data_IF_355323082256
#
_entry.id   IF_355323082256
#
_cell.length_a   1.000
_cell.length_b   1.000
_cell.length_c   1.000
_cell.angle_alpha   90.00
_cell.angle_beta   90.00
_cell.angle_gamma   90.00
#
_symmetry.space_group_name_H-M   'P 1'
#
loop_
_entity.id
_entity.type
_entity.pdbx_description
1 polymer ?
#
# COMPACT_ATOMS: atom_id res chain seq x y z
N UNK A 1 25.25 -4.97 -12.19
CA UNK A 1 24.46 -5.59 -12.54
C UNK A 1 23.71 -4.17 -12.01
N UNK A 2 22.47 -3.83 -12.98
CA UNK A 2 21.61 -3.12 -12.60
C UNK A 2 20.25 -3.77 -11.26
N UNK A 3 19.73 -2.81 -10.38
CA UNK A 3 18.85 -2.92 -9.44
C UNK A 3 17.81 -2.45 -9.68
N UNK A 4 16.83 -3.40 -9.33
CA UNK A 4 15.41 -3.02 -9.34
C UNK A 4 14.85 -2.74 -7.98
N UNK A 5 13.81 -1.70 -7.26
CA UNK A 5 13.34 -1.72 -6.17
C UNK A 5 12.33 -2.37 -6.01
N UNK A 6 11.63 -3.60 -5.78
CA UNK A 6 10.32 -4.15 -6.04
C UNK A 6 9.44 -4.47 -4.75
N UNK A 7 8.39 -4.23 -5.08
CA UNK A 7 7.08 -4.24 -4.03
C UNK A 7 6.04 -5.26 -5.14
N UNK A 8 5.15 -5.70 -3.87
CA UNK A 8 4.41 -6.71 -4.15
C UNK A 8 2.71 -5.22 -3.24
N UNK A 9 1.67 -5.29 -4.34
CA UNK A 9 0.63 -4.48 -4.33
C UNK A 9 -1.03 -4.82 -4.55
N UNK A 10 -1.79 -4.71 -3.99
CA UNK A 10 -3.16 -4.40 -4.43
C UNK A 10 -3.48 -3.13 -5.10
N UNK A 11 -3.89 -2.99 -6.32
CA UNK A 11 -4.68 -2.22 -7.01
C UNK A 11 -5.64 -1.45 -6.29
N UNK A 12 -5.62 -0.03 -6.36
CA UNK A 12 -7.06 0.57 -6.10
C UNK A 12 -8.25 0.94 -7.63
N UNK A 13 -9.15 0.73 -7.47
CA UNK A 13 -10.10 0.82 -8.23
C UNK A 13 -9.90 2.48 -8.75
N UNK A 14 -10.37 2.76 -10.07
CA UNK A 14 -10.13 4.08 -10.61
C UNK A 14 -11.00 4.92 -9.59
N UNK A 15 -12.40 4.32 -9.75
CA UNK A 15 -13.31 4.83 -8.58
C UNK A 15 -13.15 5.64 -7.49
N UNK A 16 -12.61 4.85 -6.45
CA UNK A 16 -11.72 4.98 -5.21
C UNK A 16 -10.87 5.60 -5.13
N UNK A 17 -9.88 5.63 -6.28
CA UNK A 17 -8.73 6.57 -6.55
C UNK A 17 -9.19 8.34 -6.58
N UNK A 18 -9.98 8.18 -7.43
CA UNK A 18 -10.23 9.66 -7.73
C UNK A 18 -11.77 9.96 -6.54
N UNK A 19 -12.04 9.42 -6.01
CA UNK A 19 -12.74 9.45 -4.39
C UNK A 19 -11.94 9.78 -3.39
N UNK A 20 -10.62 9.07 -3.25
CA UNK A 20 -10.17 9.35 -2.49
C UNK A 20 -8.68 10.89 -2.90
N UNK A 21 -8.56 11.18 -3.92
CA UNK A 21 -7.99 12.36 -4.40
C UNK A 21 -9.06 13.60 -4.27
N UNK A 22 -10.29 13.60 -4.58
CA UNK A 22 -11.22 14.67 -4.40
C UNK A 22 -11.00 14.67 -2.64
N UNK A 23 -11.51 13.88 -1.65
CA UNK A 23 -10.86 14.20 -0.54
C UNK A 23 -9.92 14.73 0.08
N UNK A 24 -8.74 14.47 -0.09
CA UNK A 24 -7.59 15.18 -0.17
C UNK A 24 -7.34 16.38 -0.43
N UNK A 25 -8.09 17.55 -0.83
CA UNK A 25 -8.00 18.76 -1.43
C UNK A 25 -8.27 19.77 -0.50
N UNK A 26 -8.62 18.95 0.76
CA UNK A 26 -9.65 19.83 1.77
C UNK A 26 -8.07 19.93 2.35
N UNK A 27 -7.10 19.18 2.81
CA UNK A 27 -5.81 19.09 3.51
C UNK A 27 -4.72 19.59 2.55
N UNK A 28 -4.72 20.20 1.50
CA UNK A 28 -3.82 20.46 0.41
C UNK A 28 -2.81 21.01 1.01
N UNK A 29 -2.87 22.29 1.57
CA UNK A 29 -2.14 23.17 2.49
C UNK A 29 -1.20 23.05 3.68
N UNK A 30 -1.54 21.11 3.59
CA UNK A 30 -0.72 20.86 5.12
C UNK A 30 0.31 20.16 4.28
N UNK A 31 1.85 20.22 5.60
CA UNK A 31 3.09 20.25 4.95
C UNK A 31 2.98 18.83 4.57
N UNK A 32 2.95 18.50 3.77
CA UNK A 32 2.48 16.48 3.43
C UNK A 32 2.82 16.55 1.45
N UNK A 33 3.94 15.66 1.63
CA UNK A 33 4.09 15.02 0.38
C UNK A 33 2.60 14.61 -0.38
N UNK A 34 1.67 14.96 -0.76
CA UNK A 34 0.62 14.01 -1.44
C UNK A 34 1.11 13.20 -2.62
N UNK A 35 0.63 12.02 -2.81
CA UNK A 35 0.86 10.85 -3.56
C UNK A 35 -0.27 11.11 -4.84
N UNK A 36 0.31 10.52 -5.92
CA UNK A 36 -0.03 11.06 -7.08
C UNK A 36 -1.30 10.36 -7.23
N UNK A 37 -2.45 10.53 -7.67
CA UNK A 37 -3.69 9.23 -7.73
C UNK A 37 -3.49 8.08 -8.26
N UNK A 38 -2.60 7.96 -9.82
CA UNK A 38 -1.87 6.88 -9.88
C UNK A 38 -0.83 5.68 -9.37
N UNK A 39 -0.78 6.46 -8.25
CA UNK A 39 0.29 5.55 -7.37
C UNK A 39 -0.56 5.40 -6.30
N UNK A 40 -1.47 5.36 -5.91
CA UNK A 40 -2.53 5.11 -4.59
C UNK A 40 -2.55 3.51 -4.42
N UNK A 41 -2.24 2.81 -3.81
CA UNK A 41 -2.34 1.43 -3.43
C UNK A 41 -2.13 0.85 -2.46
N UNK A 42 -2.74 -0.56 -1.95
CA UNK A 42 -2.21 -1.42 -0.91
C UNK A 42 -0.89 -2.24 -0.75
N UNK A 43 0.09 -1.77 -0.49
CA UNK A 43 1.02 -2.92 -0.64
C UNK A 43 1.04 -4.20 0.36
N UNK A 44 1.22 -4.97 -0.09
CA UNK A 44 1.28 -6.20 0.21
C UNK A 44 2.57 -6.78 1.31
N UNK A 45 3.60 -6.69 0.23
CA UNK A 45 4.78 -6.96 0.82
C UNK A 45 5.99 -5.83 -0.05
N UNK A 46 6.89 -5.58 0.66
CA UNK A 46 8.22 -4.70 0.54
C UNK A 46 9.36 -5.52 0.12
N UNK A 47 9.82 -6.44 -1.17
CA UNK A 47 10.93 -7.02 -1.57
C UNK A 47 12.32 -6.45 -1.20
N UNK A 48 12.24 -4.79 -1.65
CA UNK A 48 13.37 -4.23 -1.79
C UNK A 48 14.16 -4.05 -3.31
N UNK A 49 15.36 -4.33 -2.76
CA UNK A 49 16.43 -3.81 -4.17
C UNK A 49 16.95 -5.14 -4.38
N UNK A 50 16.40 -5.52 -5.77
CA UNK A 50 17.19 -7.13 -6.30
C UNK A 50 17.50 -6.99 -7.82
N UNK A 51 18.27 -7.74 -7.87
CA UNK A 51 19.44 -7.72 -9.18
C UNK A 51 18.05 -8.27 -10.39
N UNK A 52 18.15 -7.33 -11.90
CA UNK A 52 16.63 -7.22 -12.57
C UNK A 52 16.73 -8.86 -13.23
N UNK A 53 18.27 -9.30 -13.45
CA UNK A 53 18.26 -10.91 -13.65
C UNK A 53 17.67 -11.42 -12.88
N UNK A 54 16.83 -11.72 -11.08
CA UNK A 54 16.23 -12.25 -10.37
C UNK A 54 14.60 -11.85 -10.66
N UNK A 55 14.02 -10.89 -10.88
CA UNK A 55 12.89 -10.41 -11.44
C UNK A 55 12.06 -11.14 -11.89
N UNK A 56 12.19 -12.01 -12.98
CA UNK A 56 11.20 -13.10 -13.67
C UNK A 56 11.06 -14.49 -12.39
N UNK A 57 12.24 -14.79 -11.85
CA UNK A 57 11.98 -15.28 -10.90
C UNK A 57 10.61 -15.30 -9.52
N UNK A 58 11.24 -13.80 -9.31
CA UNK A 58 10.15 -13.58 -8.40
C UNK A 58 8.90 -13.32 -9.21
N UNK A 59 8.79 -12.94 -9.36
CA UNK A 59 7.55 -13.14 -10.52
C UNK A 59 6.86 -14.07 -10.70
N UNK A 60 7.41 -15.52 -11.21
CA UNK A 60 6.57 -16.82 -10.82
C UNK A 60 5.87 -17.04 -9.81
N UNK A 61 7.30 -17.11 -9.00
CA UNK A 61 7.44 -17.39 -7.54
C UNK A 61 6.34 -16.93 -6.55
N UNK A 62 5.44 -15.55 -7.00
CA UNK A 62 4.79 -14.63 -6.54
C UNK A 62 3.23 -15.05 -7.10
N UNK A 63 3.25 -15.45 -8.28
CA UNK A 63 2.15 -16.16 -8.70
C UNK A 63 1.80 -17.30 -8.59
N UNK A 64 2.58 -18.49 -8.34
CA UNK A 64 2.69 -19.65 -7.66
C UNK A 64 2.10 -19.62 -6.69
N UNK A 65 1.91 -18.23 -6.00
CA UNK A 65 2.04 -18.91 -4.13
C UNK A 65 0.92 -18.22 -4.16
N UNK A 66 -0.07 -17.48 -5.21
CA UNK A 66 -1.59 -16.78 -5.09
C UNK A 66 -2.42 -17.71 -5.31
N UNK A 67 -2.25 -18.31 -6.40
CA UNK A 67 -2.78 -18.98 -7.90
C UNK A 67 -3.83 -19.52 -6.96
N UNK A 68 -3.75 -20.52 -5.67
CA UNK A 68 -4.61 -20.55 -5.11
C UNK A 68 -6.02 -20.29 -3.95
N UNK A 69 -4.98 -18.96 -4.22
CA UNK A 69 -5.73 -17.57 -3.27
C UNK A 69 -7.38 -17.44 -3.65
N UNK A 70 -8.44 -17.36 -2.77
CA UNK A 70 -9.52 -16.80 -3.28
C UNK A 70 -9.80 -15.55 -3.26
N UNK A 71 -10.40 -14.72 -4.48
CA UNK A 71 -10.42 -13.52 -4.26
C UNK A 71 -11.50 -13.24 -2.95
N UNK A 72 -11.20 -11.98 -2.66
CA UNK A 72 -11.96 -11.76 -0.77
C UNK A 72 -11.92 -10.37 -0.54
N UNK A 73 -12.71 -9.78 -0.18
CA UNK A 73 -12.98 -7.76 0.37
C UNK A 73 -12.53 -7.27 1.13
N UNK A 74 -12.59 -6.33 1.19
CA UNK A 74 -11.11 -4.95 1.78
C UNK A 74 -12.34 -4.29 2.31
N UNK A 75 -12.40 -4.27 3.77
CA UNK A 75 -13.33 -2.90 4.25
C UNK A 75 -12.52 -1.55 4.64
N UNK A 76 -12.42 -0.43 4.41
CA UNK A 76 -12.36 0.52 4.83
C UNK A 76 -13.47 1.60 5.41
N UNK A 77 -12.85 2.48 6.80
CA UNK A 77 -13.86 3.13 7.36
C UNK A 77 -13.13 4.65 7.63
N UNK A 78 -12.09 5.01 7.45
CA UNK A 78 -11.49 6.24 7.61
C UNK A 78 -10.25 6.78 6.97
N UNK A 79 -9.78 8.02 6.84
CA UNK A 79 -8.81 8.52 6.50
C UNK A 79 -8.54 9.32 8.03
N UNK A 80 -7.24 9.25 8.25
CA UNK A 80 -6.64 9.84 9.64
C UNK A 80 -5.09 9.51 9.28
N UNK A 81 -4.92 10.29 10.67
CA UNK A 81 -2.90 10.16 10.89
C UNK A 81 -2.45 8.68 11.03
N UNK A 82 -1.63 8.31 10.72
CA UNK A 82 -1.12 7.09 11.11
C UNK A 82 0.40 7.05 11.03
N UNK A 83 1.41 5.83 11.22
CA UNK A 83 0.66 4.82 12.22
C UNK A 83 0.62 5.12 13.43
N UNK A 84 0.74 6.11 14.03
CA UNK A 84 0.50 6.36 15.42
C UNK A 84 0.14 8.13 15.46
N UNK A 85 -0.79 8.10 15.75
CA UNK A 85 -1.68 9.68 16.08
C UNK A 85 -0.73 10.91 16.73
N UNK A 86 -0.02 10.73 17.25
CA UNK A 86 0.99 11.42 18.27
C UNK A 86 2.13 11.16 17.79
N UNK A 87 2.57 10.82 16.68
CA UNK A 87 3.59 11.02 16.16
C UNK A 87 3.52 10.56 14.77
N UNK A 88 2.67 11.03 13.53
CA UNK A 88 2.23 10.71 12.55
C UNK A 88 3.55 10.88 11.80
N UNK A 89 3.45 9.98 10.58
CA UNK A 89 4.91 9.99 9.75
C UNK A 89 3.28 9.79 7.99
N UNK A 90 2.54 9.32 8.31
CA UNK A 90 1.52 8.93 7.21
C UNK A 90 0.39 10.07 7.70
N UNK A 91 -0.68 10.40 6.13
CA UNK A 91 -1.99 9.96 6.25
C UNK A 91 -2.78 9.35 5.24
N UNK A 92 -3.10 8.70 6.26
CA UNK A 92 -3.75 7.02 5.19
C UNK A 92 -5.02 7.05 5.27
N UNK A 93 -5.08 6.48 4.24
CA UNK A 93 -7.10 5.48 4.00
C UNK A 93 -6.54 3.75 5.12
N UNK A 94 -7.65 3.80 6.07
CA UNK A 94 -7.17 2.21 6.62
C UNK A 94 -8.73 2.29 7.20
N UNK A 95 -8.78 0.66 6.96
CA UNK A 95 -9.41 -0.37 7.71
C UNK A 95 -9.40 -0.88 8.73
N UNK A 96 -9.81 -2.04 9.32
CA UNK A 96 -10.21 -2.78 10.26
C UNK A 96 -9.16 -4.19 9.89
N UNK A 97 -8.06 -4.51 10.78
CA UNK A 97 -7.39 -5.91 10.28
C UNK A 97 -8.55 -6.77 9.67
N UNK A 98 -7.51 -7.58 8.10
CA UNK A 98 -8.26 -8.49 7.53
C UNK A 98 -7.32 -9.71 7.57
N UNK A 99 -8.09 -10.80 8.02
CA UNK A 99 -7.15 -11.98 8.06
C UNK A 99 -6.68 -12.42 6.83
N UNK A 100 -7.65 -12.22 5.45
CA UNK A 100 -7.70 -12.98 4.32
C UNK A 100 -6.02 -11.90 3.41
N UNK A 101 -6.17 -10.98 3.99
CA UNK A 101 -5.00 -9.82 3.81
C UNK A 101 -3.70 -9.90 4.29
N UNK A 102 -3.74 -10.84 5.38
CA UNK A 102 -2.88 -11.17 6.54
C UNK A 102 -2.20 -12.42 6.05
N UNK A 103 -2.70 -13.48 5.71
CA UNK A 103 -2.73 -14.71 4.92
C UNK A 103 -1.92 -14.83 3.41
N UNK A 104 -2.44 -13.28 2.67
CA UNK A 104 -1.75 -13.06 1.35
C UNK A 104 -0.51 -12.40 1.71
N UNK A 105 -0.20 -12.05 2.51
CA UNK A 105 1.11 -11.20 2.96
C UNK A 105 2.21 -12.41 3.33
N UNK A 106 1.22 -13.59 3.98
CA UNK A 106 2.76 -14.08 4.53
C UNK A 106 2.81 -15.08 3.37
N UNK A 107 1.92 -15.80 2.74
CA UNK A 107 2.11 -16.60 1.60
C UNK A 107 3.00 -15.76 0.98
N UNK A 108 2.93 -14.47 0.12
CA UNK A 108 4.14 -13.26 -0.30
C UNK A 108 5.13 -13.85 0.27
N UNK A 109 5.48 -13.35 1.66
CA UNK A 109 7.03 -13.45 1.99
C UNK A 109 7.50 -14.65 2.48
N UNK A 110 6.95 -15.94 2.68
CA UNK A 110 7.36 -17.69 2.88
C UNK A 110 7.89 -17.64 1.59
N UNK A 111 7.38 -17.55 0.08
CA UNK A 111 7.40 -18.10 -0.83
C UNK A 111 9.16 -17.06 -1.92
N UNK A 112 9.28 -16.06 -0.95
CA UNK A 112 10.26 -15.27 -1.19
C UNK A 112 11.22 -15.55 0.19
N UNK A 113 11.35 -16.35 0.71
CA UNK A 113 12.36 -16.70 2.22
C UNK A 113 12.49 -15.62 2.82
N UNK A 114 11.39 -14.38 3.24
CA UNK A 114 11.55 -13.70 3.53
C UNK A 114 10.79 -13.89 5.49
N UNK A 115 11.67 -13.01 6.33
CA UNK A 115 11.08 -13.34 7.45
C UNK A 115 10.07 -12.47 7.66
N UNK A 116 8.48 -13.69 7.66
CA UNK A 116 7.12 -13.25 8.26
C UNK A 116 7.13 -12.92 9.69
N UNK A 117 6.41 -11.35 9.80
CA UNK A 117 6.35 -11.35 11.70
C UNK A 117 5.09 -12.17 11.33
N UNK A 118 4.90 -13.47 12.18
CA UNK A 118 3.42 -14.61 12.39
C UNK A 118 3.29 -13.35 13.58
N UNK A 119 1.76 -13.25 13.05
CA UNK A 119 0.86 -12.61 14.14
C UNK A 119 0.64 -11.29 14.28
N UNK A 120 1.25 -10.45 12.61
CA UNK A 120 1.27 -9.09 12.53
C UNK A 120 -0.71 -8.84 12.01
N UNK A 121 -1.32 -8.43 13.10
CA UNK A 121 -2.69 -8.24 12.47
C UNK A 121 -2.52 -7.03 11.20
N UNK A 122 -2.76 -7.13 10.08
CA UNK A 122 -2.32 -7.12 8.71
C UNK A 122 -3.84 -6.15 8.41
N UNK A 123 -3.52 -4.75 8.94
CA UNK A 123 -4.49 -3.68 8.72
C UNK A 123 -4.65 -2.88 7.19
N UNK A 124 -5.31 -3.19 6.20
CA UNK A 124 -5.30 -2.35 5.39
C UNK A 124 -5.21 -1.14 5.05
N UNK A 125 -4.35 -0.46 3.89
CA UNK A 125 -4.28 0.95 4.20
C UNK A 125 -3.63 1.37 2.73
N UNK A 126 -3.80 2.40 2.37
CA UNK A 126 -3.64 3.58 1.38
C UNK A 126 -2.62 4.97 1.91
N UNK A 127 -1.57 4.98 1.65
CA UNK A 127 -0.83 5.76 1.71
C UNK A 127 -1.53 7.22 1.07
N UNK A 128 -2.05 8.24 1.60
CA UNK A 128 -2.25 8.88 0.88
C UNK A 128 -1.13 10.63 0.34
N UNK A 129 -0.61 10.38 1.31
CA UNK A 129 0.44 11.41 2.09
C UNK A 129 1.96 11.22 2.72
N UNK A 130 2.64 11.94 2.90
CA UNK A 130 3.77 11.69 3.51
C UNK A 130 4.08 12.97 4.53
N UNK A 131 3.89 12.90 6.09
CA UNK A 131 4.27 14.25 6.63
C UNK A 131 5.85 14.57 6.58
N UNK A 132 5.79 16.12 6.15
CA UNK A 132 7.00 16.31 6.27
C UNK A 132 7.55 16.46 7.90
N UNK A 133 8.00 16.10 8.32
CA UNK A 133 7.99 16.00 10.10
C UNK A 133 8.77 17.70 10.58
N UNK A 134 9.73 18.14 10.00
CA UNK A 134 10.41 19.16 10.62
C UNK A 134 9.33 20.64 10.63
N UNK A 135 8.69 20.74 9.17
CA UNK A 135 7.47 21.65 9.03
C UNK A 135 5.88 21.32 9.50
N UNK A 136 5.37 20.04 9.94
CA UNK A 136 4.71 19.00 10.71
C UNK A 136 4.53 19.78 12.12
N UNK A 137 6.31 19.96 12.72
CA UNK A 137 6.12 20.37 14.02
C UNK A 137 5.86 21.54 14.43
N UNK A 138 6.94 22.66 13.32
CA UNK A 138 6.25 24.03 13.34
C UNK A 138 4.71 24.45 13.38
N UNK A 139 4.08 23.51 12.48
CA UNK A 139 2.44 24.13 13.04
C UNK A 139 1.93 24.34 14.07
N UNK A 140 1.29 25.75 14.54
CA UNK A 140 0.60 26.17 15.74
C UNK A 140 -0.06 25.43 16.15
N UNK A 141 -0.91 24.99 15.52
CA UNK A 141 -2.18 23.36 15.73
C UNK A 141 -2.09 22.31 14.75
N UNK A 142 -1.85 21.51 15.32
CA UNK A 142 -1.62 20.02 14.66
C UNK A 142 -2.97 19.79 14.33
N UNK A 143 -3.42 19.30 13.16
CA UNK A 143 -4.73 19.50 12.52
C UNK A 143 -5.58 18.04 13.21
N UNK A 144 -6.31 17.79 13.54
CA UNK A 144 -7.18 16.57 13.71
C UNK A 144 -7.45 16.00 12.63
N UNK A 145 -7.13 14.92 11.97
CA UNK A 145 -7.28 14.37 10.49
C UNK A 145 -7.80 13.06 10.99
N UNK A 146 -9.41 12.75 11.10
CA UNK A 146 -10.17 11.46 10.98
C UNK A 146 -11.38 11.62 10.62
N UNK A 147 -11.41 11.23 9.32
CA UNK A 147 -12.80 11.41 8.47
C UNK A 147 -12.95 9.99 8.35
N UNK A 148 -14.48 9.47 8.56
CA UNK A 148 -14.92 8.61 8.34
C UNK A 148 -15.56 8.29 6.92
N UNK A 149 -15.36 7.47 6.06
CA UNK A 149 -15.43 6.90 4.95
C UNK A 149 -15.82 5.29 4.44
N UNK A 150 -16.67 4.87 4.61
CA UNK A 150 -16.85 3.44 4.70
C UNK A 150 -16.74 3.13 3.08
N UNK A 151 -15.57 2.37 2.71
CA UNK A 151 -15.83 1.67 0.90
C UNK A 151 -15.21 0.42 1.27
N UNK A 152 -15.81 -0.67 0.51
CA UNK A 152 -15.96 -1.90 0.37
C UNK A 152 -15.00 -2.19 -0.84
N UNK A 153 -13.45 -2.80 -1.28
CA UNK A 153 -13.29 -3.35 -2.90
C UNK A 153 -13.39 -4.83 -2.51
N UNK A 154 -13.04 -5.86 -3.41
CA UNK A 154 -12.49 -6.77 -4.12
C UNK A 154 -11.42 -6.66 -4.04
N UNK A 155 -10.69 -7.77 -3.93
CA UNK A 155 -9.19 -8.45 -4.19
C UNK A 155 -8.93 -9.42 -5.15
N UNK A 156 -9.13 -8.76 -6.01
CA UNK A 156 -9.08 -10.54 -7.30
C UNK A 156 -7.94 -10.91 -7.88
N UNK A 157 -6.68 -10.11 -7.99
CA UNK A 157 -5.57 -9.76 -8.00
C UNK A 157 -4.28 -9.03 -7.32
N UNK A 158 -3.46 -9.41 -7.41
CA UNK A 158 -2.03 -8.86 -6.80
C UNK A 158 -0.77 -8.68 -8.16
N UNK A 159 -0.32 -7.22 -8.13
CA UNK A 159 1.04 -7.49 -8.86
C UNK A 159 1.76 -6.80 -8.14
N UNK A 160 3.11 -7.76 -9.14
CA UNK A 160 4.76 -7.52 -9.07
C UNK A 160 4.79 -5.88 -9.23
N UNK A 161 5.58 -4.96 -8.96
CA UNK A 161 5.81 -3.87 -8.77
C UNK A 161 6.96 -2.92 -8.80
N UNK A 162 7.95 -2.43 -9.43
CA UNK A 162 8.68 -1.84 -9.88
C UNK A 162 9.07 -0.31 -9.07
N UNK A 163 9.54 0.15 -7.99
CA UNK A 163 9.49 1.71 -8.52
C UNK A 163 10.50 2.35 -8.49
N UNK A 164 10.62 3.61 -9.00
CA UNK A 164 11.35 4.10 -10.08
C UNK A 164 11.07 5.68 -9.26
N UNK A 165 12.50 6.21 -9.41
CA UNK A 165 12.86 7.55 -9.49
C UNK A 165 12.19 8.12 -7.54
N UNK A 166 12.67 7.02 -6.83
CA UNK A 166 12.46 7.31 -4.94
C UNK A 166 11.11 7.03 -5.08
N UNK A 167 10.27 6.23 -5.70
CA UNK A 167 9.06 6.66 -5.57
C UNK A 167 7.70 7.46 -6.25
N UNK A 168 8.29 8.01 -7.20
CA UNK A 168 7.98 9.14 -8.55
C UNK A 168 7.21 8.31 -9.15
N UNK A 169 7.57 7.20 -9.90
CA UNK A 169 7.02 6.19 -10.89
C UNK A 169 6.46 4.94 -10.10
N UNK A 170 5.82 3.97 -10.35
CA UNK A 170 5.38 2.66 -10.03
C UNK A 170 5.44 2.19 -11.31
N UNK A 171 5.88 0.63 -11.96
CA UNK A 171 5.89 0.09 -12.84
C UNK A 171 4.91 -0.76 -12.42
N UNK A 172 4.24 -1.53 -13.28
CA UNK A 172 3.85 -3.44 -13.21
C UNK A 172 4.54 -4.52 -13.89
N UNK A 173 5.45 -4.63 -13.51
CA UNK A 173 5.69 -5.89 -14.39
C UNK A 173 5.28 -7.87 -14.36
N UNK A 174 4.36 -7.70 -13.44
CA UNK A 174 3.36 -8.77 -13.20
C UNK A 174 1.81 -8.78 -12.80
N UNK A 175 1.13 -9.46 -13.52
CA UNK A 175 -0.33 -9.05 -12.81
C UNK A 175 -0.69 -10.49 -12.43
N UNK A 176 -0.97 -11.28 -10.85
CA UNK A 176 -0.84 -12.07 -10.49
C UNK A 176 -2.55 -12.35 -9.83
N UNK A 177 -3.87 -13.13 -10.86
CA UNK A 177 -4.60 -13.23 -10.39
C UNK A 177 -4.98 -14.37 -9.41
N UNK A 178 -6.25 -13.70 -8.49
CA UNK A 178 -6.59 -14.98 -7.41
C UNK A 178 -7.85 -15.53 -8.26
N UNK A 179 -8.05 -16.73 -7.59
CA UNK A 179 -9.49 -17.18 -8.10
C UNK A 179 -10.67 -17.33 -8.09
#
# INVERSE_FOLDING_TARGET
MQKKKIFVEIGIPSSIKKRLMQKIVQWKELPVKWMKGENLHITVSFIGYVDESVVPEICQKINEAVADFEAFEIAFDSIELGPNVDDPKIIWFCGKSNKELGKLNEAVEQTLGMRSQKHKEYRPHVTLGRIRKLKWEKLSEKPNINEKINITMTVDSVSVMESKGGGAEYISLEECPLV
#
